data_IF_325436025210
#
_entry.id   IF_325436025210
#
_cell.length_a   1.000
_cell.length_b   1.000
_cell.length_c   1.000
_cell.angle_alpha   90.00
_cell.angle_beta   90.00
_cell.angle_gamma   90.00
#
_symmetry.space_group_name_H-M   'P 1'
#
loop_
_entity.id
_entity.type
_entity.pdbx_description
1 polymer ?
#
# COMPACT_ATOMS: atom_id res chain seq x y z
N UNK A 1 -4.73 -11.07 9.13
CA UNK A 1 -4.25 -9.52 8.99
C UNK A 1 -6.23 -9.32 7.78
N UNK A 2 -7.15 -7.89 8.07
CA UNK A 2 -8.25 -7.58 7.60
C UNK A 2 -8.21 -7.43 6.62
N UNK A 3 -6.95 -6.29 6.15
CA UNK A 3 -6.93 -5.85 5.23
C UNK A 3 -6.35 -7.04 3.82
N UNK A 4 -5.80 -7.88 4.13
CA UNK A 4 -5.26 -9.12 3.22
C UNK A 4 -6.75 -10.16 2.40
N UNK A 5 -8.01 -10.30 3.98
CA UNK A 5 -8.99 -10.93 3.20
C UNK A 5 -9.73 -10.23 2.68
N UNK A 6 -10.06 -8.58 3.28
CA UNK A 6 -11.22 -7.99 2.52
C UNK A 6 -10.42 -7.19 0.99
N UNK A 7 -9.49 -7.09 1.23
CA UNK A 7 -8.70 -6.16 -0.09
C UNK A 7 -7.82 -6.96 -1.15
N UNK A 8 -7.99 -8.30 -1.48
CA UNK A 8 -7.23 -9.24 -2.45
C UNK A 8 -6.88 -8.21 -3.35
N UNK A 9 -5.60 -8.42 -3.79
CA UNK A 9 -4.56 -7.49 -4.71
C UNK A 9 -4.59 -8.07 -6.17
N UNK A 10 -4.87 -7.95 -7.10
CA UNK A 10 -5.29 -7.66 -8.33
C UNK A 10 -4.48 -6.37 -9.05
N UNK A 11 -3.45 -7.07 -9.53
CA UNK A 11 -2.35 -6.50 -10.47
C UNK A 11 -2.81 -5.75 -11.45
N UNK A 12 -3.93 -6.58 -12.00
CA UNK A 12 -4.37 -6.15 -13.42
C UNK A 12 -5.61 -4.96 -13.75
N UNK A 13 -5.81 -4.89 -11.64
CA UNK A 13 -7.11 -4.26 -11.57
C UNK A 13 -7.24 -2.62 -11.57
N UNK A 14 -8.12 -1.91 -12.28
CA UNK A 14 -8.49 -0.67 -12.28
C UNK A 14 -8.71 -0.63 -10.65
N UNK A 15 -9.08 0.53 -10.18
CA UNK A 15 -9.49 0.73 -9.01
C UNK A 15 -10.87 0.48 -8.49
N UNK A 16 -11.06 -0.07 -7.76
CA UNK A 16 -12.24 -0.28 -6.75
C UNK A 16 -12.73 0.55 -5.74
N UNK A 17 -13.00 1.64 -6.17
CA UNK A 17 -12.88 2.68 -5.28
C UNK A 17 -14.21 2.84 -4.49
N UNK A 18 -15.31 2.85 -5.19
CA UNK A 18 -16.75 1.82 -4.45
C UNK A 18 -16.59 0.95 -3.31
N UNK A 19 -15.90 -0.42 -3.58
CA UNK A 19 -15.99 -0.90 -2.77
C UNK A 19 -14.81 -0.96 -2.28
N UNK A 20 -13.93 -0.04 -2.13
CA UNK A 20 -12.87 0.16 -1.04
C UNK A 20 -13.59 1.01 -0.17
N UNK A 21 -14.97 2.21 -0.41
CA UNK A 21 -15.51 2.96 0.46
C UNK A 21 -16.46 1.68 1.13
N UNK A 22 -17.62 1.12 0.61
CA UNK A 22 -18.04 0.30 1.60
C UNK A 22 -17.23 -0.73 2.44
N UNK A 23 -15.80 -1.09 2.19
CA UNK A 23 -15.11 -2.05 2.87
C UNK A 23 -14.87 -1.21 4.34
N UNK A 24 -14.36 0.16 3.55
CA UNK A 24 -14.18 0.97 5.17
C UNK A 24 -15.37 1.34 5.73
N UNK A 25 -16.59 1.67 5.58
CA UNK A 25 -17.41 1.70 6.22
C UNK A 25 -17.92 0.93 7.10
N UNK A 26 -18.03 -0.88 6.88
CA UNK A 26 -18.40 -1.92 7.02
C UNK A 26 -18.02 -2.81 7.92
N UNK A 27 -16.09 -2.59 7.88
CA UNK A 27 -15.15 -3.31 8.55
C UNK A 27 -14.10 -2.40 9.55
N UNK A 28 -14.49 -2.38 11.01
CA UNK A 28 -13.72 -1.45 11.70
C UNK A 28 -12.31 -2.43 11.99
N UNK A 29 -12.55 -3.85 11.65
CA UNK A 29 -11.03 -4.52 11.55
C UNK A 29 -10.00 -3.92 10.34
N UNK A 30 -10.60 -3.47 9.15
CA UNK A 30 -9.72 -3.08 8.18
C UNK A 30 -9.08 -1.42 8.54
N UNK A 31 -9.94 -0.46 9.19
CA UNK A 31 -9.78 0.69 9.76
C UNK A 31 -8.54 0.30 10.93
N UNK A 32 -8.39 -0.46 11.83
CA UNK A 32 -7.64 -0.71 12.86
C UNK A 32 -5.88 -1.18 11.95
N UNK A 33 -6.17 -2.37 11.15
CA UNK A 33 -5.31 -2.61 10.61
C UNK A 33 -4.56 -1.25 9.85
N UNK A 34 -5.27 -0.64 8.97
CA UNK A 34 -4.58 0.65 7.89
C UNK A 34 -3.84 1.55 9.38
N UNK A 35 -5.00 1.97 10.14
CA UNK A 35 -4.23 2.60 11.10
C UNK A 35 -3.01 1.95 11.42
N UNK A 36 -2.65 0.85 12.34
CA UNK A 36 -1.81 0.25 12.53
C UNK A 36 -0.34 0.19 11.57
N UNK A 37 -0.83 0.20 10.87
CA UNK A 37 0.16 0.63 9.43
C UNK A 37 0.62 1.71 9.02
N UNK A 38 0.18 2.79 9.25
CA UNK A 38 0.10 4.34 9.01
C UNK A 38 0.95 4.70 10.28
N UNK A 39 0.84 4.22 11.51
CA UNK A 39 1.79 4.46 13.06
C UNK A 39 3.28 3.88 12.86
N UNK A 40 3.71 2.85 11.74
CA UNK A 40 4.45 2.15 11.63
C UNK A 40 5.61 3.01 10.55
N UNK A 41 4.37 3.48 9.16
CA UNK A 41 5.33 4.03 7.90
C UNK A 41 5.57 5.81 8.76
N UNK A 42 4.90 5.98 10.34
CA UNK A 42 5.13 7.53 10.35
C UNK A 42 6.35 7.34 11.34
N UNK A 43 7.28 6.49 11.94
CA UNK A 43 8.27 6.02 12.42
C UNK A 43 9.27 6.58 11.81
N UNK A 44 9.60 6.66 9.99
CA UNK A 44 10.50 7.06 9.71
C UNK A 44 10.92 8.57 9.40
N UNK A 45 12.51 8.50 10.06
CA UNK A 45 12.39 10.44 9.99
C UNK A 45 11.87 10.93 8.98
N UNK A 46 11.75 12.20 9.07
CA UNK A 46 11.04 13.04 8.28
C UNK A 46 11.67 13.26 6.82
N UNK A 47 12.89 13.55 6.57
CA UNK A 47 13.61 13.34 5.66
C UNK A 47 13.79 12.03 4.75
N UNK A 48 13.45 11.12 5.46
CA UNK A 48 13.55 9.51 4.62
C UNK A 48 12.56 9.42 3.98
N UNK A 49 12.88 8.85 2.74
CA UNK A 49 11.89 8.89 2.25
C UNK A 49 11.38 6.81 2.37
N UNK A 50 12.37 6.02 2.64
CA UNK A 50 11.69 4.93 3.06
C UNK A 50 11.87 4.85 4.61
N UNK A 51 11.88 3.58 5.04
CA UNK A 51 11.43 3.38 6.69
C UNK A 51 13.08 3.50 7.22
N UNK A 52 13.99 3.16 6.88
CA UNK A 52 15.69 3.18 7.23
C UNK A 52 16.18 4.18 6.52
N UNK A 53 15.65 5.02 5.50
CA UNK A 53 16.10 5.78 5.02
C UNK A 53 16.51 5.51 3.57
N UNK A 54 17.27 4.27 3.45
CA UNK A 54 17.72 4.13 1.87
C UNK A 54 16.56 3.04 1.58
N UNK A 55 15.77 2.26 0.56
CA UNK A 55 15.21 0.98 -0.04
C UNK A 55 15.84 -0.13 0.40
N UNK A 56 14.77 -1.08 1.59
CA UNK A 56 15.13 -1.75 2.04
C UNK A 56 14.28 -3.21 1.80
N UNK A 57 14.51 -4.51 2.57
CA UNK A 57 13.72 -5.67 2.78
C UNK A 57 12.07 -5.28 3.25
N UNK A 58 12.25 -4.01 4.20
CA UNK A 58 10.95 -3.63 4.65
C UNK A 58 10.05 -2.82 4.15
N UNK A 59 10.55 -2.25 2.76
CA UNK A 59 10.11 -1.45 2.00
C UNK A 59 9.58 -2.41 0.92
N UNK A 60 10.07 -3.12 0.44
CA UNK A 60 9.64 -3.97 -0.38
C UNK A 60 8.57 -5.49 0.16
N UNK A 61 8.75 -5.51 1.23
CA UNK A 61 7.54 -6.05 2.21
C UNK A 61 6.09 -5.24 2.01
N UNK A 62 6.33 -3.96 2.24
CA UNK A 62 5.31 -3.32 1.98
C UNK A 62 4.53 -2.57 0.56
N UNK A 63 5.08 -3.25 -0.50
CA UNK A 63 5.05 -3.00 -1.64
C UNK A 63 3.59 -3.33 -1.90
N UNK A 64 3.25 -5.00 -1.77
CA UNK A 64 1.42 -5.42 -2.01
C UNK A 64 0.82 -4.42 -1.08
N UNK A 65 1.27 -4.12 0.51
CA UNK A 65 0.05 -3.34 0.68
C UNK A 65 0.25 -1.91 0.31
N UNK A 66 0.71 -0.92 -0.23
CA UNK A 66 0.65 -0.35 -0.62
C UNK A 66 -0.32 -0.08 -1.89
N UNK A 67 -0.07 -1.31 -2.86
CA UNK A 67 -0.54 -1.62 -3.78
C UNK A 67 -2.55 -1.50 -3.62
N UNK A 68 -2.82 -2.57 -2.64
CA UNK A 68 -4.14 -2.59 -1.72
C UNK A 68 -4.35 -1.37 -1.16
N UNK A 69 -4.14 -0.41 -0.61
CA UNK A 69 -4.79 1.07 -0.53
C UNK A 69 -4.43 1.77 -1.55
N UNK A 70 -3.73 1.68 -2.68
CA UNK A 70 -4.07 2.73 -3.84
C UNK A 70 -5.28 2.32 -4.76
N UNK A 71 -5.57 0.74 -4.95
CA UNK A 71 -6.32 -0.24 -5.68
C UNK A 71 -7.97 0.16 -5.27
N UNK A 72 -7.78 0.10 -3.87
CA UNK A 72 -9.28 0.32 -2.84
C UNK A 72 -9.36 2.15 -2.42
N UNK A 73 -8.62 2.76 -2.95
CA UNK A 73 -8.62 4.42 -2.24
C UNK A 73 -8.83 4.91 -1.04
N UNK A 74 -7.95 3.49 -0.23
CA UNK A 74 -8.35 3.60 1.36
C UNK A 74 -7.97 5.01 1.55
N UNK A 75 -8.72 5.81 2.76
CA UNK A 75 -8.09 6.47 3.40
C UNK A 75 -6.88 6.77 4.50
N UNK A 76 -5.85 7.61 3.70
CA UNK A 76 -4.76 7.92 4.37
C UNK A 76 -3.87 8.62 4.37
N UNK A 77 -3.15 9.41 5.40
CA UNK A 77 -3.09 10.56 5.67
C UNK A 77 -1.82 11.06 4.43
N UNK A 78 -1.43 12.02 4.47
CA UNK A 78 -0.80 13.06 3.73
C UNK A 78 0.78 11.90 3.45
N UNK A 79 1.01 11.75 4.93
CA UNK A 79 2.74 11.33 5.10
C UNK A 79 2.22 9.64 4.43
N UNK A 80 1.36 9.52 4.56
CA UNK A 80 1.55 8.25 4.54
C UNK A 80 1.82 7.81 2.88
N UNK A 81 0.61 8.39 1.87
CA UNK A 81 0.47 8.55 0.72
C UNK A 81 2.05 9.44 0.32
N UNK A 82 2.51 10.25 0.82
CA UNK A 82 4.57 10.52 0.40
C UNK A 82 5.34 9.10 0.10
N UNK A 83 4.95 8.31 1.37
CA UNK A 83 5.70 7.31 1.42
C UNK A 83 5.08 5.93 -0.05
N UNK A 84 4.02 5.63 -0.01
CA UNK A 84 3.23 5.05 -1.11
C UNK A 84 3.96 5.50 -2.22
N UNK A 85 3.94 6.93 -2.37
CA UNK A 85 4.76 7.26 -3.63
C UNK A 85 6.35 6.58 -3.89
N UNK A 86 6.94 6.94 -2.94
CA UNK A 86 8.15 7.05 -3.25
C UNK A 86 8.27 5.04 -3.12
N UNK A 87 7.49 4.25 -2.58
CA UNK A 87 7.43 3.21 -2.66
C UNK A 87 7.24 2.55 -4.41
N UNK A 88 5.97 3.09 -4.91
CA UNK A 88 5.66 2.77 -6.32
C UNK A 88 6.48 3.54 -7.36
N UNK A 89 7.41 4.40 -7.16
CA UNK A 89 8.46 5.26 -8.01
C UNK A 89 9.37 4.18 -7.89
N UNK A 90 9.89 3.44 -7.18
CA UNK A 90 11.42 2.71 -7.08
C UNK A 90 10.88 1.85 -7.41
N UNK A 91 12.53 1.80 -8.27
CA UNK A 91 12.63 0.80 -9.73
C UNK A 91 12.85 -0.63 -9.44
N UNK A 92 12.87 -0.93 -8.52
CA UNK A 92 12.94 -2.45 -7.37
C UNK A 92 11.67 -2.56 -7.82
N UNK A 93 10.53 -1.89 -7.09
CA UNK A 93 8.80 -2.10 -7.60
C UNK A 93 8.41 -2.03 -8.86
N UNK A 94 8.68 -1.08 -10.05
CA UNK A 94 7.95 -0.96 -10.77
C UNK A 94 8.64 -2.06 -11.51
N UNK A 95 9.72 -2.95 -11.41
CA UNK A 95 9.97 -3.81 -11.94
C UNK A 95 9.25 -5.17 -11.65
N UNK A 96 8.96 -5.20 -10.34
CA UNK A 96 8.40 -6.42 -9.96
C UNK A 96 7.14 -6.10 -10.58
N UNK A 97 6.11 -4.96 -10.40
CA UNK A 97 4.86 -4.67 -10.96
C UNK A 97 4.83 -5.31 -12.56
N UNK A 98 5.87 -4.69 -13.37
CA UNK A 98 5.98 -5.43 -14.58
C UNK A 98 5.57 -6.36 -14.90
N UNK A 99 6.65 -6.95 -14.30
CA UNK A 99 6.67 -8.72 -14.30
C UNK A 99 5.65 -9.45 -13.89
N UNK A 100 4.96 -9.22 -12.98
CA UNK A 100 3.58 -9.74 -12.70
C UNK A 100 2.37 -9.29 -13.54
N UNK A 101 2.12 -7.99 -14.20
CA UNK A 101 1.49 -7.56 -15.34
C UNK A 101 1.60 -8.67 -16.55
N UNK A 102 2.86 -8.81 -16.99
CA UNK A 102 3.19 -9.29 -17.90
C UNK A 102 2.74 -11.10 -17.88
N UNK A 103 2.89 -11.39 -16.69
CA UNK A 103 2.57 -12.69 -16.47
C UNK A 103 1.42 -12.79 -16.49
N UNK A 104 0.99 -12.20 -15.82
CA UNK A 104 -0.94 -12.45 -15.63
C UNK A 104 -1.51 -12.10 -17.20
N UNK A 105 -0.77 -11.16 -18.12
CA UNK A 105 -1.34 -10.65 -19.47
C UNK A 105 -1.29 -12.18 -19.98
#
# INVERSE_FOLDING_TARGET
>A
MALRQLCPMNIQAQYSIAEGQALWAQHAELRADVERIEQIWAQRADEHPFLFGDFSIADAFYAPVVMRFKSYALPVSERSQQYMQHIMHHSAVTQWVDAARAEAA
#
